data_IF_679500138730
#
_entry.id   IF_679500138730
#
_cell.length_a   1.000
_cell.length_b   1.000
_cell.length_c   1.000
_cell.angle_alpha   90.00
_cell.angle_beta   90.00
_cell.angle_gamma   90.00
#
_symmetry.space_group_name_H-M   'P 1'
#
loop_
_entity.id
_entity.type
_entity.pdbx_description
1 polymer ?
#
# COMPACT_ATOMS: atom_id res chain seq x y z
N UNK A 1 18.84 -15.54 -9.30
CA UNK A 1 19.24 -14.62 -9.69
C UNK A 1 20.58 -14.31 -9.25
N UNK A 2 21.38 -14.25 -10.16
CA UNK A 2 22.84 -14.00 -9.62
C UNK A 2 23.34 -13.27 -9.11
N UNK A 3 24.56 -13.93 -8.01
CA UNK A 3 25.30 -13.06 -6.99
C UNK A 3 25.77 -11.69 -7.32
N UNK A 4 25.69 -11.11 -8.05
CA UNK A 4 26.08 -9.41 -8.84
C UNK A 4 25.60 -8.31 -8.11
N UNK A 5 24.95 -8.49 -7.47
CA UNK A 5 24.40 -7.39 -6.52
C UNK A 5 24.10 -7.37 -5.10
N UNK A 6 24.97 -8.20 -3.89
CA UNK A 6 24.98 -7.90 -2.88
C UNK A 6 25.38 -6.83 -2.50
N UNK A 7 24.51 -5.77 -2.21
CA UNK A 7 25.47 -4.32 -2.03
C UNK A 7 25.44 -4.09 -0.06
N UNK A 8 24.88 -5.16 0.41
CA UNK A 8 24.03 -5.23 1.64
C UNK A 8 24.90 -5.79 2.80
N UNK A 9 25.58 -7.06 2.10
CA UNK A 9 26.18 -8.02 3.12
C UNK A 9 25.18 -8.82 3.62
N UNK A 10 23.85 -8.56 3.77
CA UNK A 10 22.97 -8.99 4.66
C UNK A 10 21.93 -9.13 3.97
N UNK A 11 21.28 -10.20 3.47
CA UNK A 11 20.25 -10.47 2.72
C UNK A 11 18.72 -9.95 3.35
N UNK A 12 18.82 -9.96 4.05
CA UNK A 12 17.48 -9.06 5.12
C UNK A 12 17.26 -7.79 4.44
N UNK A 13 18.26 -6.96 4.40
CA UNK A 13 18.57 -5.27 4.19
C UNK A 13 17.92 -5.56 2.62
N UNK A 14 19.11 -6.36 1.76
CA UNK A 14 18.45 -6.11 0.35
C UNK A 14 17.22 -6.39 0.32
N UNK A 15 16.46 -7.64 0.84
CA UNK A 15 15.07 -7.57 0.90
C UNK A 15 13.83 -6.06 1.19
N UNK A 16 14.56 -6.05 2.47
CA UNK A 16 13.96 -4.79 2.31
C UNK A 16 13.92 -3.81 1.55
N UNK A 17 14.73 -3.55 1.21
CA UNK A 17 15.37 -2.31 -0.10
C UNK A 17 14.24 -3.16 -1.45
N UNK A 18 14.20 -4.23 -1.96
CA UNK A 18 13.41 -4.61 -2.47
C UNK A 18 11.45 -4.01 -2.76
N UNK A 19 11.41 -4.54 -1.32
CA UNK A 19 10.29 -3.92 -0.28
C UNK A 19 9.64 -2.66 -0.68
N UNK A 20 10.75 -1.95 -0.06
CA UNK A 20 10.54 -0.15 -0.22
C UNK A 20 10.52 0.29 -1.77
N UNK A 21 11.33 -0.45 -2.69
CA UNK A 21 11.23 0.28 -4.07
C UNK A 21 10.09 -0.27 -5.02
N UNK A 22 9.58 -1.63 -4.47
CA UNK A 22 8.23 -2.29 -4.92
C UNK A 22 7.47 -1.17 -4.23
N UNK A 23 6.99 -0.46 -3.15
CA UNK A 23 5.65 0.11 -2.31
C UNK A 23 6.18 1.73 -2.92
N UNK A 24 7.44 1.71 -3.21
CA UNK A 24 7.36 3.26 -3.96
C UNK A 24 6.86 3.49 -5.43
N UNK A 25 6.86 2.42 -6.51
CA UNK A 25 6.60 2.13 -7.47
C UNK A 25 4.81 1.93 -7.08
N UNK A 26 4.50 1.41 -6.38
CA UNK A 26 2.83 0.87 -6.11
C UNK A 26 1.90 2.36 -5.50
N UNK A 27 3.13 3.20 -4.13
CA UNK A 27 2.38 4.71 -4.18
C UNK A 27 2.67 5.91 -5.74
N UNK A 28 3.82 5.57 -6.18
CA UNK A 28 3.74 6.47 -7.80
C UNK A 28 2.61 6.11 -8.50
N UNK A 29 2.17 4.73 -8.65
CA UNK A 29 1.15 4.41 -10.20
C UNK A 29 0.12 4.74 -9.05
N UNK A 30 -0.20 4.81 -7.53
CA UNK A 30 -1.74 5.50 -7.19
C UNK A 30 -1.58 7.00 -7.16
N UNK A 31 -0.55 7.55 -7.20
CA UNK A 31 -0.48 9.28 -7.33
C UNK A 31 -1.32 9.46 -8.54
N UNK A 32 -0.14 8.57 -9.82
CA UNK A 32 -0.44 9.38 -10.90
C UNK A 32 -1.99 8.77 -11.11
N UNK A 33 -2.67 7.97 -11.06
CA UNK A 33 -4.24 7.59 -11.00
C UNK A 33 -4.95 8.15 -10.15
N UNK A 34 -4.49 9.15 -9.30
CA UNK A 34 -5.53 10.15 -8.58
C UNK A 34 -5.53 11.22 -9.21
N UNK A 35 -4.04 11.44 -9.52
CA UNK A 35 -4.08 12.86 -10.10
C UNK A 35 -4.81 12.84 -12.10
N UNK A 36 -4.60 11.63 -12.56
CA UNK A 36 -5.75 11.50 -13.69
C UNK A 36 -7.08 11.75 -13.43
N UNK A 37 -7.74 10.74 -12.03
CA UNK A 37 -9.00 11.08 -11.64
C UNK A 37 -9.33 12.25 -11.56
N UNK A 38 -8.58 13.55 -10.82
CA UNK A 38 -8.78 14.85 -10.35
C UNK A 38 -8.72 15.44 -11.85
N UNK A 39 -8.15 15.73 -12.53
CA UNK A 39 -7.95 16.20 -14.10
C UNK A 39 -8.75 15.49 -14.96
N UNK A 40 -9.58 14.39 -14.82
CA UNK A 40 -10.95 14.10 -15.37
C UNK A 40 -12.35 14.61 -15.05
N UNK A 41 -12.30 14.81 -13.52
CA UNK A 41 -13.84 15.30 -12.76
C UNK A 41 -13.27 17.02 -13.09
N UNK A 42 -12.28 17.34 -13.38
CA UNK A 42 -12.19 18.64 -13.40
C UNK A 42 -12.37 19.03 -15.38
N UNK A 43 -11.83 18.24 -15.85
CA UNK A 43 -12.31 18.66 -17.43
C UNK A 43 -14.06 18.43 -17.85
N UNK A 44 -14.60 17.93 -17.14
CA UNK A 44 -16.31 17.29 -16.91
C UNK A 44 -17.02 18.33 -15.75
N UNK A 45 -16.33 19.45 -15.54
CA UNK A 45 -16.78 19.97 -14.73
C UNK A 45 -17.64 19.68 -13.39
N UNK A 46 -17.02 18.56 -12.91
CA UNK A 46 -17.44 17.94 -11.86
C UNK A 46 -16.63 18.41 -10.17
N UNK A 47 -15.68 19.12 -10.22
CA UNK A 47 -14.71 19.72 -9.60
C UNK A 47 -13.96 20.56 -9.99
N UNK A 48 -13.70 21.65 -9.30
CA UNK A 48 -12.59 22.80 -9.52
C UNK A 48 -11.77 22.17 -9.64
N UNK A 49 -10.71 22.77 -10.92
CA UNK A 49 -9.16 22.71 -9.84
C UNK A 49 -8.55 23.09 -8.15
N UNK A 50 -7.81 21.81 -7.95
CA UNK A 50 -7.28 22.42 -6.50
C UNK A 50 -8.20 22.35 -5.50
N UNK A 51 -9.98 21.90 -5.77
CA UNK A 51 -10.92 21.63 -4.82
C UNK A 51 -10.39 20.03 -4.10
N UNK A 52 -9.81 19.41 -4.41
CA UNK A 52 -9.44 18.12 -4.06
C UNK A 52 -8.02 18.46 -3.34
N UNK A 53 -7.26 19.08 -2.96
CA UNK A 53 -6.34 19.58 -2.65
C UNK A 53 -6.58 20.32 -1.33
N UNK A 54 -7.77 21.00 -1.26
CA UNK A 54 -8.37 22.05 -0.21
C UNK A 54 -9.61 21.22 0.69
N UNK A 55 -9.80 19.52 0.40
CA UNK A 55 -10.24 19.07 1.02
C UNK A 55 -10.20 19.00 2.16
N UNK A 56 -11.27 18.84 3.49
CA UNK A 56 -10.98 19.06 4.43
C UNK A 56 -12.24 17.63 4.98
N UNK A 57 -12.50 17.00 4.96
CA UNK A 57 -13.25 15.67 5.64
C UNK A 57 -14.24 16.33 6.98
N UNK A 58 -15.65 16.00 6.69
CA UNK A 58 -15.88 16.47 7.79
C UNK A 58 -15.46 14.93 9.28
N UNK A 59 -16.63 15.29 10.11
CA UNK A 59 -16.29 13.91 11.24
C UNK A 59 -16.74 12.78 10.99
N UNK A 60 -17.51 12.39 10.10
CA UNK A 60 -17.77 11.12 9.26
C UNK A 60 -17.17 10.55 8.90
N UNK A 61 -16.70 11.94 7.39
CA UNK A 61 -15.45 11.16 6.85
C UNK A 61 -13.74 10.74 7.41
N UNK A 62 -13.78 11.48 8.43
CA UNK A 62 -12.43 11.35 8.75
C UNK A 62 -12.20 10.27 9.67
N UNK A 63 -13.47 10.09 10.20
CA UNK A 63 -13.43 8.35 11.20
C UNK A 63 -13.03 7.25 10.53
N UNK A 64 -13.43 7.30 8.62
CA UNK A 64 -13.81 6.58 7.25
C UNK A 64 -11.87 6.54 7.31
N UNK A 65 -11.96 7.38 7.27
CA UNK A 65 -10.45 7.96 7.11
C UNK A 65 -9.29 7.01 8.15
N UNK A 66 -9.47 7.73 9.00
CA UNK A 66 -8.76 7.05 10.23
C UNK A 66 -8.99 5.71 10.37
N UNK A 67 -10.34 4.83 10.48
CA UNK A 67 -10.18 3.10 10.17
C UNK A 67 -9.73 2.96 9.46
N UNK A 68 -9.42 3.64 8.22
CA UNK A 68 -8.66 3.03 6.95
C UNK A 68 -7.35 2.72 7.25
N UNK A 69 -6.70 3.79 7.74
CA UNK A 69 -5.44 4.36 8.17
C UNK A 69 -4.78 2.57 9.29
N UNK A 70 -5.91 3.07 10.21
CA UNK A 70 -5.30 2.33 11.53
C UNK A 70 -5.31 0.54 11.00
N UNK A 71 -6.19 0.36 9.99
CA UNK A 71 -6.55 -1.05 9.33
C UNK A 71 -5.24 -1.33 8.03
N UNK A 72 -4.89 -0.49 7.88
CA UNK A 72 -3.31 -0.47 7.21
C UNK A 72 -2.68 -0.66 7.97
N UNK A 73 -2.24 0.80 9.29
CA UNK A 73 -0.91 0.33 10.05
C UNK A 73 -1.31 -1.19 10.96
N UNK A 74 -2.05 -1.94 11.22
CA UNK A 74 -2.37 -3.17 12.15
C UNK A 74 -1.86 -4.24 11.24
N UNK A 75 -2.12 -4.10 10.06
CA UNK A 75 -1.68 -5.11 8.79
C UNK A 75 -0.06 -5.37 8.67
N UNK A 76 0.47 -3.82 8.71
CA UNK A 76 2.12 -3.81 8.68
C UNK A 76 2.91 -4.12 10.15
N UNK A 77 1.76 -4.27 11.11
CA UNK A 77 2.26 -4.17 12.70
C UNK A 77 2.42 -5.58 12.56
N UNK A 78 1.37 -6.11 11.99
CA UNK A 78 1.51 -8.33 11.87
C UNK A 78 2.47 -8.86 11.78
N UNK A 79 2.83 -8.19 9.93
CA UNK A 79 3.86 -8.75 9.12
C UNK A 79 5.05 -8.39 9.82
N UNK A 80 5.27 -7.18 10.83
CA UNK A 80 6.70 -7.22 11.52
C UNK A 80 6.58 -7.92 12.82
N UNK A 81 5.34 -8.29 13.44
CA UNK A 81 5.07 -8.89 14.71
C UNK A 81 4.86 -10.19 14.64
N UNK A 82 4.80 -10.81 13.78
CA UNK A 82 4.93 -12.17 12.99
C UNK A 82 6.29 -12.59 13.08
N UNK A 83 6.77 -12.90 13.91
CA UNK A 83 8.37 -13.62 13.95
C UNK A 83 8.36 -15.17 13.32
N UNK A 84 7.92 -14.81 12.13
CA UNK A 84 8.42 -15.96 11.23
C UNK A 84 9.26 -16.12 10.53
N UNK A 85 9.90 -17.15 9.53
CA UNK A 85 10.98 -17.29 8.64
C UNK A 85 10.90 -16.19 7.56
N UNK A 86 11.54 -15.15 6.86
CA UNK A 86 11.25 -14.09 6.12
C UNK A 86 11.13 -14.75 4.28
N UNK A 87 10.52 -16.28 4.45
CA UNK A 87 9.99 -16.17 3.17
C UNK A 87 8.94 -16.42 3.02
N UNK A 88 7.80 -16.01 3.89
CA UNK A 88 6.27 -15.56 3.47
C UNK A 88 5.38 -15.14 4.44
N UNK A 89 5.72 -13.81 5.01
CA UNK A 89 4.83 -13.51 6.01
C UNK A 89 3.44 -13.30 5.57
N UNK A 90 2.26 -13.71 6.28
CA UNK A 90 1.29 -13.78 5.45
C UNK A 90 0.44 -15.59 5.04
N UNK A 91 1.08 -16.08 5.00
CA UNK A 91 0.87 -17.50 4.41
C UNK A 91 0.21 -17.95 4.28
N UNK A 92 -0.45 -18.29 6.22
CA UNK A 92 -1.44 -18.52 6.83
C UNK A 92 -3.06 -17.71 6.43
N UNK A 93 -3.09 -16.39 6.21
CA UNK A 93 -3.82 -15.37 5.86
C UNK A 93 -4.50 -15.37 4.48
N UNK A 94 -2.99 -15.58 3.49
CA UNK A 94 -3.10 -16.08 2.07
C UNK A 94 -3.72 -17.96 2.02
N UNK A 95 -3.59 -18.22 2.36
CA UNK A 95 -3.69 -20.18 2.37
C UNK A 95 -5.65 -20.22 2.98
N UNK A 96 -5.95 -18.67 3.77
CA UNK A 96 -7.34 -19.08 4.10
C UNK A 96 -8.62 -18.21 3.59
N UNK A 97 -7.69 -17.14 2.52
CA UNK A 97 -8.56 -16.11 1.54
C UNK A 97 -8.37 -17.38 0.39
N UNK A 98 -7.46 -18.41 -0.49
CA UNK A 98 -7.68 -19.11 -1.00
C UNK A 98 -8.64 -20.20 -0.96
N UNK A 99 -9.06 -20.74 0.41
CA UNK A 99 -9.81 -22.25 1.00
C UNK A 99 -11.02 -21.22 0.85
N UNK A 100 -11.49 -19.84 0.98
CA UNK A 100 -12.69 -19.42 0.87
C UNK A 100 -13.41 -18.83 0.44
N UNK A 101 -12.82 -18.84 -1.16
CA UNK A 101 -12.84 -18.62 -2.43
C UNK A 101 -13.55 -20.50 -2.98
N UNK A 102 -14.97 -19.86 -3.29
CA UNK A 102 -16.11 -20.94 -3.80
C UNK A 102 -15.75 -21.30 -5.49
N UNK A 103 -15.24 -22.69 -5.76
CA UNK A 103 -14.89 -22.43 -7.29
C UNK A 103 -16.29 -22.53 -8.18
#
# INVERSE_FOLDING_TARGET
MTAEHDYFQDPRIGKLLDLILQLSTDLHVTAQRVHALEAVLVRHGALKGGELDAFAPDAAEQRVLDGQRDAMLGRLIAILAEAGPAEHPLRDQWEALLAGRPG
#
